data_IF_709352764256
#
_entry.id   IF_709352764256
#
_cell.length_a   1.000
_cell.length_b   1.000
_cell.length_c   1.000
_cell.angle_alpha   90.00
_cell.angle_beta   90.00
_cell.angle_gamma   90.00
#
_symmetry.space_group_name_H-M   'P 1'
#
loop_
_entity.id
_entity.type
_entity.pdbx_description
1 polymer ?
#
# COMPACT_ATOMS: atom_id res chain seq x y z
N UNK A 1 -16.37 6.83 -6.27
CA UNK A 1 -15.30 6.29 -5.38
C UNK A 1 -15.34 7.96 -4.36
N UNK A 2 -15.51 8.35 -3.15
CA UNK A 2 -15.73 9.45 -2.61
C UNK A 2 -14.04 9.78 -1.91
N UNK A 3 -14.42 11.05 -2.20
CA UNK A 3 -13.01 11.31 -1.45
C UNK A 3 -12.42 10.81 -0.32
N UNK A 4 -13.54 10.85 0.72
CA UNK A 4 -13.54 10.11 1.92
C UNK A 4 -13.38 9.16 2.12
N UNK A 5 -13.80 8.03 1.50
CA UNK A 5 -13.11 6.37 1.05
C UNK A 5 -11.93 6.45 1.41
N UNK A 6 -11.16 7.25 0.51
CA UNK A 6 -10.31 7.21 0.08
C UNK A 6 -9.26 7.39 1.60
N UNK A 7 -9.69 8.76 2.22
CA UNK A 7 -9.08 9.18 3.58
C UNK A 7 -9.28 7.92 4.71
N UNK A 8 -10.65 7.27 4.56
CA UNK A 8 -10.45 6.43 5.79
C UNK A 8 -9.73 5.53 5.38
N UNK A 9 -9.73 4.97 4.29
CA UNK A 9 -8.73 3.47 4.03
C UNK A 9 -7.31 4.14 4.04
N UNK A 10 -6.68 5.46 3.77
CA UNK A 10 -5.28 5.67 4.43
C UNK A 10 -4.89 5.48 5.74
N UNK A 11 -6.45 6.67 6.77
CA UNK A 11 -6.32 6.06 7.93
C UNK A 11 -6.17 4.89 8.68
N UNK A 12 -6.91 3.87 8.13
CA UNK A 12 -6.81 2.36 8.56
C UNK A 12 -5.92 1.85 8.08
N UNK A 13 -5.05 2.00 7.26
CA UNK A 13 -3.65 1.48 7.03
C UNK A 13 -2.44 2.28 7.94
N UNK A 14 -2.67 2.97 8.08
CA UNK A 14 -2.05 3.72 8.72
C UNK A 14 -1.83 3.35 10.68
N UNK A 15 -3.30 3.21 10.99
CA UNK A 15 -3.17 2.32 12.26
C UNK A 15 -2.88 0.49 12.37
N UNK A 16 -2.14 0.78 11.15
CA UNK A 16 -1.79 -1.07 10.96
C UNK A 16 -0.58 -0.73 11.23
N UNK A 17 0.13 0.04 10.50
CA UNK A 17 1.82 0.00 11.20
C UNK A 17 1.97 -0.02 12.26
N UNK A 18 1.65 0.38 12.96
CA UNK A 18 1.84 0.41 15.16
C UNK A 18 1.28 -1.16 15.65
N UNK A 19 1.28 -2.17 14.49
CA UNK A 19 1.11 -2.76 14.92
C UNK A 19 1.99 -3.79 14.58
N UNK A 20 3.16 -3.57 14.53
CA UNK A 20 4.64 -4.68 13.62
C UNK A 20 5.00 -3.97 12.33
N UNK A 21 6.05 -4.92 12.03
CA UNK A 21 6.41 -4.76 10.67
C UNK A 21 5.92 -5.32 9.63
N UNK A 22 5.21 -3.79 8.44
CA UNK A 22 4.61 -3.88 7.92
C UNK A 22 4.99 -4.78 6.30
N UNK A 23 5.23 -5.58 5.66
CA UNK A 23 5.41 -6.47 4.63
C UNK A 23 5.17 -5.17 3.41
N UNK A 24 5.81 -5.36 2.45
CA UNK A 24 5.60 -5.08 0.68
C UNK A 24 4.22 -4.17 0.76
N UNK A 25 3.75 -3.12 -0.17
CA UNK A 25 2.81 -3.03 -0.42
C UNK A 25 2.01 -2.75 -2.13
N UNK A 26 1.67 -3.65 -2.90
CA UNK A 26 0.83 -3.48 -4.62
C UNK A 26 -0.48 -2.65 -4.04
N UNK A 27 -0.70 -1.51 -4.79
CA UNK A 27 -1.67 -1.15 -5.11
C UNK A 27 -2.28 -1.36 -6.29
N UNK A 28 -3.41 -1.50 -6.89
CA UNK A 28 -4.09 -1.32 -7.98
C UNK A 28 -5.13 -0.44 -8.11
N UNK A 29 -5.20 -0.11 -9.48
CA UNK A 29 -5.79 1.76 -9.88
C UNK A 29 -6.40 1.77 -10.92
N UNK A 30 -7.69 1.96 -11.44
CA UNK A 30 -7.69 2.28 -12.79
C UNK A 30 -7.75 3.75 -12.63
N UNK A 31 -7.04 4.08 -14.55
CA UNK A 31 -6.72 5.51 -15.02
C UNK A 31 -7.54 6.67 -14.33
N UNK A 32 -8.90 6.85 -13.68
CA UNK A 32 -9.56 7.78 -13.18
C UNK A 32 -9.05 8.21 -11.89
N UNK A 33 -8.23 7.54 -11.23
CA UNK A 33 -7.99 7.68 -9.85
C UNK A 33 -6.42 7.71 -9.64
N UNK A 34 -5.88 7.93 -10.35
CA UNK A 34 -3.85 7.85 -10.12
C UNK A 34 -3.63 9.24 -9.59
N UNK A 35 -4.01 10.25 -9.30
CA UNK A 35 -3.85 11.13 -8.36
C UNK A 35 -3.87 10.98 -6.70
N UNK A 36 -5.19 10.79 -6.86
CA UNK A 36 -5.58 10.77 -5.55
C UNK A 36 -4.98 9.33 -4.57
N UNK A 37 -4.18 8.30 -4.91
CA UNK A 37 -4.00 7.48 -4.86
C UNK A 37 -2.30 7.65 -5.01
N UNK A 38 -1.48 8.38 -5.28
CA UNK A 38 -0.32 8.99 -5.54
C UNK A 38 -0.11 9.78 -4.08
N UNK A 39 -0.97 10.37 -3.34
CA UNK A 39 -1.37 11.04 -1.99
C UNK A 39 -1.45 10.13 -1.31
N UNK A 40 -2.48 8.90 -1.08
CA UNK A 40 -2.26 7.92 -0.28
C UNK A 40 -1.07 6.94 -0.41
N UNK A 41 -0.74 6.90 -1.21
CA UNK A 41 0.98 6.46 -0.90
C UNK A 41 1.68 7.35 -0.62
N UNK A 42 1.64 8.62 -0.56
CA UNK A 42 2.72 9.63 -0.10
C UNK A 42 2.42 9.54 1.27
N UNK A 43 1.28 9.31 2.04
CA UNK A 43 0.93 9.29 3.18
C UNK A 43 1.01 8.41 3.52
N UNK A 44 1.81 7.01 3.00
CA UNK A 44 1.85 5.58 3.62
C UNK A 44 3.63 5.40 3.50
N UNK A 45 4.59 6.11 2.84
CA UNK A 45 5.78 6.51 2.80
C UNK A 45 6.27 6.27 3.92
N UNK A 46 5.40 6.78 5.21
CA UNK A 46 6.70 6.80 6.12
C UNK A 46 6.52 5.70 6.94
N UNK A 47 6.23 4.62 6.31
CA UNK A 47 6.92 3.21 6.31
C UNK A 47 8.06 2.80 5.36
N UNK A 48 9.23 2.46 6.43
CA UNK A 48 10.23 1.69 5.25
C UNK A 48 9.74 0.63 4.56
N UNK A 49 9.05 0.49 3.97
CA UNK A 49 9.05 -0.57 3.02
C UNK A 49 8.66 -0.46 1.40
N UNK A 50 8.80 -1.68 0.60
CA UNK A 50 8.79 -0.96 -0.88
C UNK A 50 7.15 -1.16 -1.19
N UNK A 51 6.61 -0.24 -1.91
CA UNK A 51 5.54 -0.13 -2.36
C UNK A 51 5.44 0.73 -4.36
N UNK A 52 4.47 0.12 -4.41
CA UNK A 52 4.01 -0.14 -5.94
C UNK A 52 2.66 0.12 -6.33
N UNK A 53 2.80 1.32 -7.47
CA UNK A 53 1.24 1.23 -7.80
C UNK A 53 1.24 0.45 -9.37
N UNK A 54 0.10 -0.27 -9.55
CA UNK A 54 0.22 -1.04 -10.82
C UNK A 54 -1.33 -0.54 -11.21
N UNK A 55 -2.20 -0.49 -12.78
CA UNK A 55 -3.13 -0.33 -13.40
C UNK A 55 -3.83 -2.08 -13.89
N UNK A 56 -3.04 -3.07 -13.41
CA UNK A 56 -3.97 -4.53 -13.39
C UNK A 56 -3.82 -5.45 -12.37
N UNK A 57 -4.82 -6.01 -12.11
CA UNK A 57 -3.89 -7.43 -10.89
C UNK A 57 -2.85 -8.65 -10.94
N UNK A 58 -2.91 -8.76 -12.21
CA UNK A 58 -1.67 -9.42 -12.95
C UNK A 58 -0.70 -9.02 -12.36
N UNK A 59 0.27 -8.30 -12.93
CA UNK A 59 1.55 -7.19 -12.45
C UNK A 59 1.94 -7.33 -11.06
N UNK A 60 0.77 -6.74 -10.59
CA UNK A 60 0.50 -6.30 -9.19
C UNK A 60 0.93 -7.93 -8.04
N UNK A 61 0.46 -8.60 -8.49
CA UNK A 61 0.28 -10.24 -8.53
C UNK A 61 1.50 -10.83 -8.29
N UNK A 62 2.04 -10.70 -9.70
CA UNK A 62 3.86 -11.19 -9.61
C UNK A 62 4.51 -10.25 -8.63
N UNK A 63 4.62 -8.90 -9.12
CA UNK A 63 5.67 -8.23 -8.19
C UNK A 63 5.55 -8.58 -6.96
N UNK A 64 4.70 -8.57 -6.23
CA UNK A 64 4.07 -8.38 -4.28
C UNK A 64 4.59 -9.68 -3.66
N UNK A 65 4.62 -10.85 -4.70
CA UNK A 65 4.82 -12.25 -4.03
C UNK A 65 6.56 -12.26 -4.55
N UNK A 66 7.14 -11.57 -5.21
CA UNK A 66 8.45 -11.47 -5.77
C UNK A 66 9.35 -10.58 -4.41
N UNK A 67 8.36 -9.70 -3.06
CA UNK A 67 8.92 -9.46 -2.36
C UNK A 67 9.34 -10.03 -1.24
N UNK A 68 10.63 -9.52 -0.27
CA UNK A 68 10.54 -10.33 0.87
C UNK A 68 9.32 -10.38 1.51
N UNK A 69 9.62 -11.25 2.66
CA UNK A 69 8.10 -11.64 3.74
C UNK A 69 8.79 -10.19 4.77
N UNK A 70 7.95 -9.69 5.55
CA UNK A 70 8.21 -8.86 6.30
C UNK A 70 9.01 -9.49 7.42
N UNK A 71 10.19 -8.85 7.61
CA UNK A 71 10.85 -9.32 8.55
C UNK A 71 10.04 -10.09 10.03
N UNK A 72 10.42 -11.10 10.39
CA UNK A 72 9.66 -11.88 11.26
C UNK A 72 10.07 -10.88 12.54
N UNK A 73 9.19 -10.65 13.41
CA UNK A 73 9.72 -9.73 14.14
C UNK A 73 10.21 -11.23 15.30
N UNK A 74 11.40 -11.38 15.82
CA UNK A 74 12.00 -12.57 16.43
C UNK A 74 11.28 -11.46 17.85
N UNK A 75 10.93 -12.63 18.94
CA UNK A 75 10.58 -12.55 20.03
C UNK A 75 11.34 -12.35 21.13
#
# INVERSE_FOLDING_TARGET
MEAEDIMALGARMRASHDKGPVGALAAVVPNDHVEAVGRVLGMLAAAQRPMRVFRQLGPARRWIKGQPGPPIARP
#
